data_IF_966633425519
#
_entry.id   IF_966633425519
#
_cell.length_a   1.000
_cell.length_b   1.000
_cell.length_c   1.000
_cell.angle_alpha   90.00
_cell.angle_beta   90.00
_cell.angle_gamma   90.00
#
_symmetry.space_group_name_H-M   'P 1'
#
loop_
_entity.id
_entity.type
_entity.pdbx_description
1 polymer ?
#
# COMPACT_ATOMS: atom_id res chain seq x y z
N UNK A 1 8.90 -18.17 -24.47
CA UNK A 1 8.61 -18.06 -22.68
C UNK A 1 9.33 -16.99 -21.61
N UNK A 2 9.42 -15.56 -21.59
CA UNK A 2 10.26 -14.99 -21.47
C UNK A 2 10.29 -15.23 -19.79
N UNK A 3 11.33 -15.65 -19.51
CA UNK A 3 11.43 -15.53 -17.47
C UNK A 3 11.32 -13.90 -16.97
N UNK A 4 10.26 -14.13 -16.75
CA UNK A 4 9.90 -12.85 -15.17
C UNK A 4 11.23 -12.63 -14.42
N UNK A 5 11.79 -11.85 -14.65
CA UNK A 5 13.06 -11.74 -13.48
C UNK A 5 12.32 -12.13 -12.21
N UNK A 6 12.80 -12.61 -11.47
CA UNK A 6 11.77 -13.54 -10.34
C UNK A 6 11.89 -12.71 -9.17
N UNK A 7 12.92 -11.87 -8.95
CA UNK A 7 13.59 -11.41 -7.41
C UNK A 7 12.83 -9.57 -7.85
N UNK A 8 12.57 -8.85 -9.14
CA UNK A 8 12.28 -7.65 -9.11
C UNK A 8 10.58 -7.25 -8.82
N UNK A 9 9.70 -8.42 -8.78
CA UNK A 9 8.50 -8.32 -8.13
C UNK A 9 7.95 -9.64 -7.29
N UNK A 10 8.79 -9.80 -6.37
CA UNK A 10 8.57 -10.75 -5.43
C UNK A 10 7.81 -10.70 -4.55
N UNK A 11 7.47 -9.18 -3.93
CA UNK A 11 7.05 -8.86 -2.74
C UNK A 11 5.40 -8.66 -3.41
N UNK A 12 5.23 -7.89 -4.48
CA UNK A 12 4.34 -8.23 -5.09
C UNK A 12 3.24 -9.69 -6.00
N UNK A 13 4.17 -10.34 -6.07
CA UNK A 13 3.88 -11.87 -6.48
C UNK A 13 3.08 -12.52 -5.20
N UNK A 14 3.75 -12.12 -3.87
CA UNK A 14 3.07 -12.57 -2.77
C UNK A 14 1.91 -11.87 -2.22
N UNK A 15 1.54 -10.10 -2.74
CA UNK A 15 0.64 -9.83 -2.94
C UNK A 15 -0.22 -10.35 -3.24
N UNK A 16 -0.20 -10.65 -4.15
CA UNK A 16 -1.67 -11.04 -5.25
C UNK A 16 -1.62 -12.29 -5.02
N UNK A 17 -1.31 -12.85 -4.41
CA UNK A 17 -1.60 -14.89 -3.55
C UNK A 17 -2.34 -14.32 -2.46
N UNK A 18 -2.23 -13.47 -1.61
CA UNK A 18 -3.34 -13.04 -0.66
C UNK A 18 -4.63 -13.71 -0.82
N UNK A 19 -5.09 -14.30 0.52
CA UNK A 19 -6.39 -14.56 0.62
C UNK A 19 -7.32 -13.06 0.02
N UNK A 20 -7.01 -12.07 0.63
CA UNK A 20 -7.82 -10.34 1.08
C UNK A 20 -7.50 -10.38 -0.55
N UNK A 21 -6.37 -10.91 -1.42
CA UNK A 21 -6.80 -9.74 -2.91
C UNK A 21 -7.35 -10.97 -3.71
N UNK A 22 -7.58 -12.25 -3.59
CA UNK A 22 -8.51 -13.02 -4.49
C UNK A 22 -9.73 -12.22 -4.03
N UNK A 23 -10.47 -12.30 -3.27
CA UNK A 23 -11.55 -11.35 -2.42
C UNK A 23 -12.21 -10.44 -2.50
N UNK A 24 -11.13 -9.44 -2.89
CA UNK A 24 -11.19 -7.85 -2.84
C UNK A 24 -11.79 -7.82 -4.33
N UNK A 25 -12.79 -6.54 -4.63
CA UNK A 25 -13.21 -6.25 -5.65
C UNK A 25 -12.61 -4.82 -5.96
N UNK A 26 -11.61 -4.22 -4.98
CA UNK A 26 -11.05 -3.00 -5.10
C UNK A 26 -9.91 -3.36 -4.13
N UNK A 27 -8.82 -2.98 -4.34
CA UNK A 27 -7.28 -2.79 -3.97
C UNK A 27 -6.86 -1.45 -3.75
N UNK A 28 -6.48 -0.64 -2.55
CA UNK A 28 -5.89 0.12 -2.40
C UNK A 28 -4.26 -0.21 -2.78
N UNK A 29 -3.95 1.01 -3.20
CA UNK A 29 -2.85 0.57 -4.34
C UNK A 29 -2.17 2.26 -4.43
N UNK A 30 -0.78 2.28 -3.69
CA UNK A 30 -0.20 3.58 -4.00
C UNK A 30 0.81 3.68 -5.42
N UNK A 31 1.06 4.84 -6.17
CA UNK A 31 1.54 4.90 -7.21
C UNK A 31 2.85 5.29 -6.92
N UNK A 32 3.57 4.53 -7.09
CA UNK A 32 4.82 4.35 -6.36
C UNK A 32 6.26 5.51 -7.14
N UNK A 33 6.87 6.34 -6.18
CA UNK A 33 8.28 6.92 -7.12
C UNK A 33 9.60 6.02 -7.23
N UNK A 34 10.67 6.78 -7.23
CA UNK A 34 12.22 5.96 -6.83
C UNK A 34 12.21 5.55 -5.63
N UNK A 35 11.43 6.02 -4.83
CA UNK A 35 12.27 5.80 -3.50
C UNK A 35 11.83 4.71 -2.38
N UNK A 36 10.71 3.97 -3.19
CA UNK A 36 9.61 3.17 -2.79
C UNK A 36 9.91 1.77 -2.99
N UNK A 37 9.46 0.76 -3.49
CA UNK A 37 8.90 -0.71 -3.79
C UNK A 37 7.90 -0.02 -5.39
N UNK A 38 8.47 -0.92 -6.38
CA UNK A 38 7.65 -0.21 -7.47
C UNK A 38 6.52 -1.11 -7.46
N UNK A 39 5.25 -0.27 -7.68
CA UNK A 39 4.11 -0.98 -7.39
C UNK A 39 2.90 -0.78 -8.84
N UNK A 40 3.80 -0.02 -10.00
CA UNK A 40 3.17 -0.18 -11.66
C UNK A 40 2.64 -1.36 -11.85
N UNK A 41 3.60 -2.48 -11.48
CA UNK A 41 3.14 -3.74 -11.97
C UNK A 41 2.14 -4.67 -11.73
N UNK A 42 1.83 -4.01 -10.01
CA UNK A 42 0.99 -4.69 -8.96
C UNK A 42 -0.57 -3.66 -9.35
N UNK A 43 -0.22 -2.18 -9.72
CA UNK A 43 -1.40 -1.49 -10.78
C UNK A 43 -1.79 -1.99 -11.99
N UNK A 44 -1.18 -3.18 -12.73
CA UNK A 44 -1.13 -3.16 -13.98
C UNK A 44 -2.47 -4.65 -13.17
N UNK A 45 -1.73 -4.92 -12.87
CA UNK A 45 -2.17 -6.93 -12.44
C UNK A 45 -3.63 -6.66 -11.86
N UNK A 46 -3.72 -5.80 -10.79
CA UNK A 46 -5.24 -5.29 -10.07
C UNK A 46 -5.96 -5.32 -11.44
N UNK A 47 -5.65 -4.37 -12.35
CA UNK A 47 -6.82 -4.16 -13.32
C UNK A 47 -6.96 -5.00 -14.73
N UNK A 48 -5.70 -6.23 -14.70
CA UNK A 48 -5.97 -7.34 -15.62
C UNK A 48 -6.69 -8.43 -15.15
N UNK A 49 -6.41 -8.43 -13.59
CA UNK A 49 -7.69 -9.15 -12.77
C UNK A 49 -8.91 -8.86 -12.84
N UNK A 50 -9.75 -7.93 -13.16
CA UNK A 50 -10.82 -7.62 -13.28
C UNK A 50 -11.10 -6.82 -12.52
N UNK A 51 -10.00 -5.75 -11.37
CA UNK A 51 -10.29 -5.29 -10.31
C UNK A 51 -10.21 -4.10 -10.13
N UNK A 52 -10.27 -3.17 -9.15
CA UNK A 52 -10.20 -1.79 -9.76
C UNK A 52 -9.25 -1.18 -8.31
N UNK A 53 -8.07 -0.76 -8.93
CA UNK A 53 -6.85 -0.07 -8.32
C UNK A 53 -7.69 1.35 -7.64
N UNK A 54 -7.77 1.42 -6.17
CA UNK A 54 -7.87 3.00 -5.75
C UNK A 54 -6.50 3.41 -5.40
N UNK A 55 -6.34 4.87 -5.68
CA UNK A 55 -5.00 5.33 -6.12
C UNK A 55 -5.21 6.82 -5.05
N UNK A 56 -3.88 6.94 -4.25
CA UNK A 56 -4.02 8.41 -3.74
C UNK A 56 -3.77 9.44 -4.83
N UNK A 57 -4.67 10.72 -4.07
CA UNK A 57 -3.72 11.36 -4.47
C UNK A 57 -4.26 13.11 -3.04
N UNK A 58 -3.10 13.92 -3.14
CA UNK A 58 -3.11 14.92 -2.43
C UNK A 58 -3.33 16.10 -2.54
N UNK A 59 -4.69 16.93 -1.56
CA UNK A 59 -5.38 18.24 -1.78
C UNK A 59 -5.06 18.74 -0.24
N UNK A 60 -4.25 19.94 -0.68
CA UNK A 60 -3.22 20.45 0.64
C UNK A 60 -3.02 18.95 1.82
N UNK A 61 -3.57 19.40 2.86
CA UNK A 61 -3.43 18.36 4.15
C UNK A 61 -3.95 17.20 4.22
N UNK A 62 -5.30 16.82 3.16
CA UNK A 62 -6.06 15.83 2.82
C UNK A 62 -4.92 14.89 1.67
N UNK A 63 -6.00 13.28 1.89
CA UNK A 63 -5.91 12.06 0.82
C UNK A 63 -6.70 11.51 1.01
N UNK A 64 -7.24 11.32 -0.55
CA UNK A 64 -8.16 10.58 -0.18
C UNK A 64 -7.71 9.54 -1.46
N UNK A 65 -8.58 8.82 -1.70
CA UNK A 65 -8.13 7.27 -2.43
C UNK A 65 -9.31 7.16 -3.78
N UNK A 66 -9.06 7.33 -5.11
CA UNK A 66 -9.81 7.39 -6.40
C UNK A 66 -9.32 5.54 -7.04
N UNK A 67 -10.81 5.36 -7.52
CA UNK A 67 -10.52 4.21 -8.58
C UNK A 67 -10.22 5.17 -9.49
N UNK A 68 -9.34 4.06 -10.29
CA UNK A 68 -8.98 3.94 -11.48
C UNK A 68 -9.43 2.99 -12.47
N UNK A 69 -9.69 3.04 -13.39
CA UNK A 69 -9.88 1.92 -15.08
C UNK A 69 -9.18 1.65 -15.62
N UNK A 70 -8.19 2.56 -15.44
CA UNK A 70 -7.07 2.78 -16.73
C UNK A 70 -5.61 3.26 -15.96
N UNK A 71 -4.61 2.72 -16.40
CA UNK A 71 -3.25 3.56 -15.97
C UNK A 71 -3.36 5.01 -16.69
N UNK A 72 -3.69 5.07 -17.89
CA UNK A 72 -3.93 6.41 -18.58
C UNK A 72 -5.08 7.41 -17.55
N UNK A 73 -5.60 6.95 -16.92
CA UNK A 73 -6.68 7.89 -15.93
C UNK A 73 -5.00 8.51 -14.62
N UNK A 74 -3.98 8.18 -15.13
CA UNK A 74 -2.81 8.84 -13.86
C UNK A 74 -2.17 9.90 -14.44
N UNK A 75 -2.23 11.35 -14.05
CA UNK A 75 -1.05 12.23 -14.47
C UNK A 75 -0.55 12.42 -13.19
N UNK A 76 0.56 13.40 -14.17
CA UNK A 76 2.01 13.89 -13.37
C UNK A 76 1.30 15.08 -11.66
N UNK A 77 1.11 14.81 -10.34
CA UNK A 77 0.79 15.11 -9.49
C UNK A 77 1.77 15.44 -9.10
N UNK A 78 1.43 16.10 -7.45
CA UNK A 78 2.81 16.67 -6.43
C UNK A 78 3.47 15.68 -6.43
N UNK A 79 4.83 16.37 -5.74
CA UNK A 79 6.15 16.05 -5.04
C UNK A 79 6.84 14.65 -6.59
N UNK A 80 6.47 14.71 -7.92
CA UNK A 80 6.75 14.06 -8.90
C UNK A 80 5.85 12.17 -8.66
N UNK A 81 4.81 12.69 -7.99
CA UNK A 81 4.10 11.24 -7.79
C UNK A 81 3.52 11.37 -9.15
N UNK A 82 2.81 10.01 -9.40
CA UNK A 82 1.02 10.32 -10.31
C UNK A 82 0.23 10.21 -9.73
N UNK A 83 -0.84 11.07 -9.98
CA UNK A 83 -1.99 10.84 -8.85
C UNK A 83 -3.33 11.02 -9.84
N UNK A 84 -4.33 9.95 -9.40
CA UNK A 84 -5.64 9.99 -10.74
C UNK A 84 -6.28 11.30 -10.88
N UNK A 85 -6.70 11.03 -11.81
CA UNK A 85 -7.28 12.48 -13.03
C UNK A 85 -8.36 12.42 -11.68
N UNK A 86 -8.62 13.92 -11.83
CA UNK A 86 -9.86 14.70 -11.03
C UNK A 86 -11.24 14.43 -10.93
N UNK A 87 -11.74 13.91 -12.13
CA UNK A 87 -12.50 13.17 -12.22
C UNK A 87 -13.32 11.80 -12.29
N UNK A 88 -12.08 11.22 -12.10
CA UNK A 88 -12.11 9.89 -10.97
C UNK A 88 -12.83 10.00 -10.22
N UNK A 89 -13.59 8.60 -9.91
CA UNK A 89 -14.64 8.05 -8.75
C UNK A 89 -13.99 7.97 -7.25
N UNK A 90 -14.38 9.32 -6.30
CA UNK A 90 -13.63 9.05 -4.95
C UNK A 90 -13.92 7.71 -4.47
N UNK A 91 -12.91 6.73 -3.66
CA UNK A 91 -13.76 5.67 -3.07
C UNK A 91 -13.62 5.82 -1.67
N UNK A 92 -14.96 5.36 -1.00
CA UNK A 92 -14.71 5.77 0.69
C UNK A 92 -14.58 4.41 1.27
N UNK A 93 -13.89 4.06 2.06
CA UNK A 93 -13.36 2.62 2.38
C UNK A 93 -15.04 2.52 3.53
N UNK A 94 -14.98 1.06 3.19
CA UNK A 94 -16.34 0.75 4.76
C UNK A 94 -15.92 -0.52 4.88
N UNK A 95 -15.01 -1.02 5.67
CA UNK A 95 -14.86 -2.71 5.72
C UNK A 95 -13.20 -3.37 5.88
N UNK A 96 -13.12 -4.23 5.38
CA UNK A 96 -11.79 -4.95 5.22
C UNK A 96 -11.06 -4.47 4.21
N UNK A 97 -10.77 -3.19 3.88
CA UNK A 97 -9.79 -3.18 3.01
C UNK A 97 -8.84 -3.50 2.37
N UNK A 98 -7.66 -4.55 1.45
CA UNK A 98 -6.79 -4.78 0.96
C UNK A 98 -6.27 -3.49 1.19
N UNK A 99 -5.09 -2.70 1.56
CA UNK A 99 -4.20 -2.09 1.01
C UNK A 99 -2.70 -2.22 0.91
N UNK A 100 -1.97 -1.89 -0.22
CA UNK A 100 -0.80 -1.56 -0.20
C UNK A 100 0.01 -0.41 0.31
N UNK A 101 1.23 -0.42 1.54
CA UNK A 101 1.01 0.73 1.84
C UNK A 101 2.60 0.99 1.73
N UNK A 102 2.62 2.67 1.39
CA UNK A 102 4.20 2.71 0.85
C UNK A 102 5.27 3.04 2.32
N UNK A 103 6.40 2.79 2.26
CA UNK A 103 7.76 3.11 3.37
C UNK A 103 9.03 3.02 2.74
N UNK A 104 9.70 3.59 3.77
CA UNK A 104 11.06 3.88 3.55
C UNK A 104 11.92 3.08 4.03
N UNK A 105 11.17 2.45 5.59
CA UNK A 105 11.96 1.61 6.49
C UNK A 105 10.94 0.95 7.12
N UNK A 106 10.99 -0.46 7.99
CA UNK A 106 10.31 -1.29 8.42
C UNK A 106 11.24 -1.72 9.50
N UNK A 107 10.46 -2.48 10.49
CA UNK A 107 11.29 -3.33 11.33
C UNK A 107 10.09 -4.45 11.50
N UNK A 108 10.75 -5.55 11.93
CA UNK A 108 10.11 -6.64 12.50
C UNK A 108 8.59 -6.84 13.01
N UNK A 109 8.84 -5.44 13.92
CA UNK A 109 7.42 -5.38 14.60
C UNK A 109 6.61 -4.75 13.76
N UNK A 110 6.70 -4.63 12.66
CA UNK A 110 5.19 -4.25 11.78
C UNK A 110 5.09 -2.43 11.66
N UNK A 111 6.08 -1.96 12.33
CA UNK A 111 6.74 -0.57 12.28
C UNK A 111 6.75 0.09 10.76
N UNK A 112 6.64 1.23 10.36
CA UNK A 112 6.33 1.67 9.15
C UNK A 112 7.13 3.15 9.56
N UNK A 113 8.47 3.33 9.00
CA UNK A 113 8.85 4.76 8.62
C UNK A 113 8.23 4.96 6.94
N UNK A 114 7.77 6.20 6.88
CA UNK A 114 7.19 6.98 5.65
C UNK A 114 8.30 8.04 5.59
N UNK A 115 7.86 9.27 4.54
CA UNK A 115 8.29 10.50 3.88
C UNK A 115 8.49 11.86 5.20
N UNK A 116 7.73 11.26 6.45
CA UNK A 116 7.38 12.47 7.38
C UNK A 116 6.61 13.13 7.38
N UNK A 117 5.88 13.06 6.20
CA UNK A 117 3.97 13.86 5.82
C UNK A 117 3.07 13.22 6.99
N UNK A 118 3.07 12.28 7.37
CA UNK A 118 1.71 11.94 8.02
C UNK A 118 0.62 11.41 6.89
N UNK A 119 0.29 11.19 5.97
CA UNK A 119 -0.70 11.25 5.31
C UNK A 119 -1.49 10.18 5.34
N UNK A 120 -1.25 8.80 5.42
CA UNK A 120 -1.52 7.60 5.99
C UNK A 120 -2.02 7.47 6.94
N UNK A 121 -0.74 8.16 7.91
CA UNK A 121 -1.95 8.00 9.69
C UNK A 121 -2.62 8.92 9.83
N UNK A 122 -2.94 10.12 9.02
CA UNK A 122 -3.97 10.86 9.32
C UNK A 122 -5.42 10.18 8.50
N UNK A 123 -4.90 9.88 6.99
CA UNK A 123 -6.17 8.72 6.13
C UNK A 123 -6.57 7.35 7.57
N UNK A 124 -5.72 6.75 8.07
CA UNK A 124 -6.45 5.70 8.89
C UNK A 124 -7.10 6.39 10.49
N UNK A 125 -6.30 7.47 10.65
CA UNK A 125 -7.38 8.36 11.61
C UNK A 125 -8.62 8.65 11.51
N UNK A 126 -8.62 9.17 9.75
CA UNK A 126 -10.14 9.21 9.36
C UNK A 126 -11.60 8.25 9.11
N UNK A 127 -10.84 7.48 8.52
CA UNK A 127 -11.65 6.13 8.10
C UNK A 127 -11.36 4.94 9.34
N UNK A 128 -10.42 5.61 10.20
CA UNK A 128 -10.51 3.83 11.09
C UNK A 128 -9.65 2.78 10.63
N UNK A 129 -8.71 2.81 11.63
CA UNK A 129 -7.06 2.04 11.71
C UNK A 129 -7.69 0.82 11.27
N UNK A 130 -8.73 -0.37 12.07
CA UNK A 130 -9.26 -1.65 12.01
C UNK A 130 -10.06 -1.71 10.56
N UNK A 131 -10.44 -1.00 9.52
CA UNK A 131 -10.59 -1.05 8.35
C UNK A 131 -9.82 -1.16 7.69
N UNK A 132 -8.57 -1.02 7.62
CA UNK A 132 -7.31 -1.45 6.55
C UNK A 132 -6.94 -2.85 7.13
N UNK A 133 -6.51 -3.75 6.34
CA UNK A 133 -5.50 -4.87 6.31
C UNK A 133 -4.33 -4.24 5.58
N UNK A 134 -3.41 -3.54 5.95
CA UNK A 134 -2.87 -2.97 5.53
C UNK A 134 -1.13 -3.79 5.42
N UNK A 135 -0.84 -3.80 3.97
CA UNK A 135 0.59 -4.61 3.49
C UNK A 135 1.71 -4.00 3.23
N UNK A 136 2.83 -3.45 3.89
CA UNK A 136 3.89 -3.01 3.37
C UNK A 136 4.22 -4.12 2.15
N UNK A 137 5.16 -3.57 0.68
CA UNK A 137 5.81 -3.83 -0.09
C UNK A 137 7.10 -3.58 -0.14
N UNK A 138 8.40 -4.15 0.08
CA UNK A 138 9.89 -3.60 0.74
C UNK A 138 10.55 -4.45 -0.08
N UNK A 139 11.83 -4.63 0.24
CA UNK A 139 13.25 -4.90 0.04
C UNK A 139 13.23 -5.82 1.06
N UNK A 140 14.03 -6.66 1.43
CA UNK A 140 14.90 -7.69 3.05
C UNK A 140 15.72 -6.44 3.55
N UNK A 141 16.14 -5.30 2.26
CA UNK A 141 17.46 -4.53 3.55
C UNK A 141 16.68 -3.28 3.42
N UNK A 142 16.03 -3.24 3.50
CA UNK A 142 14.94 -2.19 4.21
C UNK A 142 13.81 -2.04 5.33
N UNK A 143 14.39 -3.62 5.74
CA UNK A 143 13.83 -4.05 7.04
C UNK A 143 14.76 -4.23 8.25
N UNK A 144 14.76 -3.55 9.13
CA UNK A 144 16.00 -3.31 10.43
C UNK A 144 14.85 -4.24 11.90
N UNK A 145 15.64 -4.59 12.57
CA UNK A 145 15.35 -4.90 14.00
C UNK A 145 14.18 -4.39 14.60
N UNK A 146 15.01 -3.11 14.94
CA UNK A 146 13.77 -1.98 15.56
C UNK A 146 14.59 -0.91 14.82
N UNK A 147 12.92 0.10 14.90
CA UNK A 147 13.21 1.47 14.22
C UNK A 147 13.75 2.34 15.31
N UNK A 148 14.15 2.99 15.56
CA UNK A 148 14.92 3.69 16.97
C UNK A 148 14.00 5.54 16.64
N UNK A 149 13.50 5.52 15.31
CA UNK A 149 12.35 6.95 15.59
C UNK A 149 11.17 6.64 15.41
N UNK A 150 10.70 5.66 16.13
CA UNK A 150 9.04 5.23 15.85
C UNK A 150 8.27 6.32 16.75
N UNK A 151 7.36 7.03 16.37
CA UNK A 151 6.18 8.08 16.66
C UNK A 151 5.56 7.40 16.97
N UNK A 152 4.75 7.39 18.37
CA UNK A 152 3.39 7.00 19.15
C UNK A 152 2.49 7.26 18.14
N UNK A 153 1.79 8.14 17.11
CA UNK A 153 1.07 7.97 16.07
C UNK A 153 1.22 6.99 14.78
N UNK A 154 2.48 6.80 14.47
CA UNK A 154 2.59 5.50 13.62
C UNK A 154 2.01 4.51 13.29
N UNK A 155 1.45 4.47 12.72
CA UNK A 155 0.42 3.13 12.75
C UNK A 155 1.20 1.99 12.22
N UNK A 156 1.34 0.87 12.36
CA UNK A 156 2.07 -0.46 12.52
C UNK A 156 0.93 -1.07 11.08
N UNK A 157 2.23 -1.99 10.50
CA UNK A 157 0.99 -2.81 9.41
C UNK A 157 0.69 -3.93 9.80
N UNK A 158 0.33 -4.46 9.42
CA UNK A 158 -0.38 -6.12 9.41
C UNK A 158 0.63 -7.05 8.83
N UNK A 159 0.98 -6.68 7.58
CA UNK A 159 1.82 -7.68 7.20
C UNK A 159 3.30 -6.77 6.24
N UNK A 160 4.34 -7.01 6.19
CA UNK A 160 5.16 -6.62 5.58
C UNK A 160 5.88 -8.00 4.66
N UNK A 161 5.63 -8.00 3.58
CA UNK A 161 5.99 -8.35 2.47
C UNK A 161 7.25 -8.39 1.69
N UNK A 162 8.23 -8.83 1.63
CA UNK A 162 9.64 -8.78 1.12
C UNK A 162 9.92 -10.14 0.04
N UNK A 163 11.43 -9.55 -0.64
CA UNK A 163 11.49 -10.88 -1.73
C UNK A 163 11.83 -12.09 -0.74
N UNK A 164 12.32 -12.02 0.43
CA UNK A 164 13.13 -13.01 1.31
C UNK A 164 11.82 -14.02 1.95
N UNK A 165 10.90 -12.72 2.98
CA UNK A 165 10.11 -13.57 3.39
C UNK A 165 8.77 -13.00 4.44
N UNK A 166 8.10 -13.11 4.85
CA UNK A 166 6.52 -12.43 5.25
C UNK A 166 6.92 -12.35 6.83
N UNK A 167 6.41 -11.45 7.22
CA UNK A 167 6.51 -10.71 8.56
C UNK A 167 5.09 -10.05 8.63
N UNK A 168 4.44 -10.80 9.59
CA UNK A 168 3.32 -10.62 10.41
C UNK A 168 2.84 -10.28 11.59
N UNK A 169 2.51 -9.11 12.08
CA UNK A 169 1.97 -9.07 13.10
C UNK A 169 1.04 -9.95 13.75
N UNK A 170 1.57 -10.10 14.66
CA UNK A 170 0.11 -11.54 15.79
C UNK A 170 -0.89 -10.51 16.17
N UNK A 171 -1.81 -10.20 15.07
CA UNK A 171 -3.32 -9.82 16.00
C UNK A 171 -3.92 -10.77 16.71
N UNK A 172 -3.69 -9.75 18.26
CA UNK A 172 -4.63 -11.01 18.93
C UNK A 172 -5.85 -10.06 18.46
N UNK A 173 -6.91 -11.20 17.90
CA UNK A 173 -8.26 -11.14 17.33
C UNK A 173 -9.14 -10.46 18.47
N UNK A 174 -9.01 -9.57 18.64
CA UNK A 174 -10.39 -9.21 19.49
C UNK A 174 -11.52 -9.24 18.64
N UNK A 175 -12.32 -10.22 18.19
CA UNK A 175 -13.36 -10.42 17.77
C UNK A 175 -14.20 -9.34 18.68
N UNK A 176 -14.71 -8.10 17.83
CA UNK A 176 -16.28 -7.57 18.32
C UNK A 176 -16.93 -6.77 16.92
#
# INVERSE_FOLDING_TARGET
MKLINTDRFAAEAKFVRLRRYRDADVVMCYVSTKEEADTWWLLKTILQDGKLPAVPRVDGDTMEFYIIESLNELEPGKFGIFEPLQQCRIYLPGGAELMAVPGVRFDESCNRMGHGRGYYDKYFGKYGQECFFKVALTTEDCVEEELADRKPHDIPMDVILTEKRVIQRDRCTVER
#
